data_IF_926100176019
#
_entry.id   IF_926100176019
#
_cell.length_a   1.000
_cell.length_b   1.000
_cell.length_c   1.000
_cell.angle_alpha   90.00
_cell.angle_beta   90.00
_cell.angle_gamma   90.00
#
_symmetry.space_group_name_H-M   'P 1'
#
loop_
_entity.id
_entity.type
_entity.pdbx_description
1 polymer ?
#
# COMPACT_ATOMS: atom_id res chain seq x y z
N UNK A 1 -4.00 41.55 7.97
CA UNK A 1 -4.25 40.97 8.93
C UNK A 1 -3.34 40.61 10.14
N UNK A 2 -3.74 40.45 11.17
CA UNK A 2 -2.43 40.24 12.43
C UNK A 2 -2.32 38.82 12.45
N UNK A 3 -1.06 38.31 12.50
CA UNK A 3 -0.52 37.05 13.07
C UNK A 3 -1.34 36.05 13.78
N UNK A 4 -1.32 37.05 14.98
CA UNK A 4 -1.76 36.57 16.30
C UNK A 4 -3.24 35.92 16.05
N UNK A 5 -3.84 35.72 15.28
CA UNK A 5 -5.47 35.84 15.12
C UNK A 5 -5.75 34.31 14.55
N UNK A 6 -4.55 33.78 13.89
CA UNK A 6 -4.67 32.02 13.23
C UNK A 6 -4.01 31.11 14.30
N UNK A 7 -5.47 30.31 14.57
CA UNK A 7 -5.79 29.61 15.95
C UNK A 7 -5.69 28.05 14.49
N UNK A 8 -5.33 27.44 15.88
CA UNK A 8 -5.50 25.73 14.79
C UNK A 8 -6.37 25.42 14.18
N UNK A 9 -7.71 26.03 14.60
CA UNK A 9 -9.36 25.84 14.37
C UNK A 9 -9.54 26.08 12.46
N UNK A 10 -8.39 27.51 12.30
CA UNK A 10 -9.01 28.11 11.16
C UNK A 10 -7.89 27.21 10.20
N UNK A 11 -6.31 26.46 10.38
CA UNK A 11 -5.84 25.21 9.69
C UNK A 11 -6.74 24.18 9.23
N UNK A 12 -7.21 23.78 10.18
CA UNK A 12 -8.00 22.51 10.18
C UNK A 12 -9.36 22.45 9.30
N UNK A 13 -10.28 23.91 9.22
CA UNK A 13 -11.02 24.83 8.54
C UNK A 13 -10.31 24.63 6.74
N UNK A 14 -9.20 25.51 6.87
CA UNK A 14 -8.57 24.93 5.55
C UNK A 14 -8.23 24.04 4.98
N UNK A 15 -7.72 23.04 6.31
CA UNK A 15 -7.24 21.23 5.31
C UNK A 15 -8.45 20.90 5.41
N UNK A 16 -9.66 20.85 5.91
CA UNK A 16 -10.78 20.04 5.12
C UNK A 16 -11.24 20.28 4.31
N UNK A 17 -11.39 22.23 3.67
CA UNK A 17 -11.92 22.61 2.36
C UNK A 17 -11.10 21.95 1.41
N UNK A 18 -9.62 22.11 1.69
CA UNK A 18 -8.23 21.69 0.60
C UNK A 18 -8.25 19.94 0.38
N UNK A 19 -8.73 19.48 1.25
CA UNK A 19 -8.63 17.84 1.16
C UNK A 19 -9.89 17.50 0.43
N UNK A 20 -10.88 18.03 0.16
CA UNK A 20 -11.90 17.83 -0.40
C UNK A 20 -11.04 18.00 -2.19
N UNK A 21 -10.30 18.46 -2.65
CA UNK A 21 -10.11 18.64 -3.95
C UNK A 21 -8.20 17.48 -3.73
N UNK A 22 -7.76 17.68 -3.05
CA UNK A 22 -6.51 16.71 -2.77
C UNK A 22 -6.11 16.54 -1.23
N UNK A 23 -5.76 15.51 -0.56
CA UNK A 23 -5.35 15.45 0.46
C UNK A 23 -4.19 15.77 0.84
N UNK A 24 -3.07 15.32 -0.06
CA UNK A 24 -1.85 15.41 -0.42
C UNK A 24 -1.31 16.37 -0.01
N UNK A 25 -1.88 17.38 -1.18
CA UNK A 25 -1.99 19.17 -1.33
C UNK A 25 -2.03 19.70 -0.19
N UNK A 26 -3.26 19.60 0.32
CA UNK A 26 -3.68 19.59 2.01
C UNK A 26 -2.15 19.56 3.19
N UNK A 27 -2.02 18.48 2.72
CA UNK A 27 -0.79 17.47 3.68
C UNK A 27 0.46 19.01 3.13
N UNK A 28 1.02 18.78 2.48
CA UNK A 28 2.09 19.88 1.45
C UNK A 28 2.01 21.24 2.39
N UNK A 29 0.49 21.92 2.20
CA UNK A 29 0.76 22.61 2.30
C UNK A 29 0.12 23.25 3.59
N UNK A 30 -0.01 22.57 4.82
CA UNK A 30 0.14 22.63 5.84
C UNK A 30 1.60 22.44 7.24
N UNK A 31 2.83 21.28 5.90
CA UNK A 31 3.94 21.19 6.51
C UNK A 31 4.63 22.54 5.49
N UNK A 32 4.62 23.35 4.79
CA UNK A 32 4.78 24.41 4.71
C UNK A 32 4.62 25.56 4.83
N UNK A 33 3.19 25.29 5.39
CA UNK A 33 2.47 27.11 6.46
C UNK A 33 3.29 26.75 7.88
N UNK A 34 3.85 25.40 8.31
CA UNK A 34 4.61 25.05 9.67
C UNK A 34 5.93 25.41 9.47
N UNK A 35 6.66 25.38 8.40
CA UNK A 35 7.89 25.94 8.04
C UNK A 35 7.84 27.54 8.26
N UNK A 36 7.14 28.05 7.93
CA UNK A 36 7.02 29.52 7.58
C UNK A 36 6.82 30.48 8.78
N UNK A 37 5.98 29.20 9.74
CA UNK A 37 5.58 30.28 11.13
C UNK A 37 6.71 29.77 11.82
N UNK A 38 7.71 28.59 12.06
CA UNK A 38 8.77 28.40 13.02
C UNK A 38 9.89 28.93 12.61
N UNK A 39 9.77 29.49 11.16
CA UNK A 39 10.85 30.60 10.86
C UNK A 39 10.79 32.04 11.76
N UNK A 40 8.92 32.44 11.62
CA UNK A 40 8.70 33.40 12.41
C UNK A 40 8.91 33.08 13.53
N UNK A 41 8.88 32.08 14.37
CA UNK A 41 8.86 32.07 15.41
C UNK A 41 10.37 32.47 16.61
N UNK A 42 11.15 31.81 15.07
CA UNK A 42 12.44 32.14 15.83
C UNK A 42 12.91 33.05 15.86
N UNK A 43 12.27 34.26 14.65
CA UNK A 43 12.51 35.76 14.82
C UNK A 43 11.73 36.60 16.03
N UNK A 44 11.44 35.67 16.77
CA UNK A 44 10.28 36.50 17.64
C UNK A 44 8.90 36.98 17.14
N UNK A 45 8.79 36.87 16.36
CA UNK A 45 7.35 37.46 15.45
C UNK A 45 6.12 37.03 15.60
N UNK A 46 6.21 35.50 15.95
CA UNK A 46 4.79 34.87 16.70
C UNK A 46 5.18 34.14 17.75
N UNK A 47 4.23 33.71 18.72
CA UNK A 47 4.58 33.13 20.24
C UNK A 47 4.53 31.57 20.07
N UNK A 48 4.03 31.08 19.20
CA UNK A 48 3.63 29.45 18.77
C UNK A 48 3.28 29.55 17.24
N UNK A 49 3.61 28.23 16.97
CA UNK A 49 3.03 27.63 15.87
C UNK A 49 1.48 27.30 15.96
N UNK A 50 0.43 27.35 15.27
CA UNK A 50 -1.07 27.24 15.30
C UNK A 50 -0.58 25.81 14.49
N UNK A 51 -0.04 25.58 13.45
CA UNK A 51 0.07 24.35 12.73
C UNK A 51 0.62 23.03 13.23
N UNK A 52 1.12 22.93 14.97
CA UNK A 52 1.47 22.22 15.73
C UNK A 52 -0.16 21.88 16.80
N UNK A 53 0.15 20.41 16.54
CA UNK A 53 -1.26 19.68 16.87
C UNK A 53 -2.48 19.35 15.96
N UNK A 54 -2.33 19.90 14.67
CA UNK A 54 -3.29 19.58 13.47
C UNK A 54 -3.23 18.58 12.73
N UNK A 55 -4.06 17.23 12.82
CA UNK A 55 -3.97 16.26 12.61
C UNK A 55 -3.84 16.32 10.88
N UNK A 56 -3.16 15.56 9.91
CA UNK A 56 -3.04 15.23 8.62
C UNK A 56 -3.64 14.22 8.14
N UNK A 57 -3.74 14.38 6.53
CA UNK A 57 -4.85 13.33 6.13
C UNK A 57 -3.99 11.78 6.39
N UNK A 58 -4.46 10.64 6.29
CA UNK A 58 -3.53 9.33 6.19
C UNK A 58 -3.40 9.88 4.44
N UNK A 59 -1.99 9.67 4.17
CA UNK A 59 -1.56 9.10 2.99
C UNK A 59 -0.60 8.14 3.08
N UNK A 60 -1.48 7.06 1.43
CA UNK A 60 -0.65 6.10 1.39
C UNK A 60 1.04 5.67 0.78
N UNK A 61 1.72 5.49 1.47
CA UNK A 61 3.10 5.55 0.96
C UNK A 61 3.38 4.56 -0.18
N UNK A 62 4.51 4.81 -0.78
CA UNK A 62 3.70 3.98 -2.22
C UNK A 62 5.74 2.63 -1.79
N UNK A 63 4.92 1.73 -1.45
CA UNK A 63 6.05 0.43 -1.26
C UNK A 63 7.05 0.03 -2.01
N UNK A 64 8.18 -0.49 -2.10
CA UNK A 64 9.13 -0.90 -2.97
C UNK A 64 8.81 -1.49 -3.57
N UNK A 65 7.70 -2.70 -3.82
CA UNK A 65 7.48 -3.52 -4.43
C UNK A 65 6.35 -2.70 -5.84
N UNK A 66 6.05 -1.20 -5.07
CA UNK A 66 5.61 -0.54 -6.62
C UNK A 66 6.38 -0.23 -7.47
N UNK A 67 7.28 0.49 -6.65
CA UNK A 67 8.67 0.73 -7.41
C UNK A 67 9.27 -0.22 -8.25
N UNK A 68 9.08 -1.10 -8.23
CA UNK A 68 9.73 -2.23 -8.90
C UNK A 68 8.90 -2.10 -10.00
N UNK A 69 7.90 -2.45 -9.81
CA UNK A 69 6.77 -2.78 -11.10
C UNK A 69 6.76 -1.24 -11.84
N UNK A 70 6.80 -0.36 -11.38
CA UNK A 70 6.73 0.70 -12.63
C UNK A 70 8.29 1.13 -13.00
N UNK A 71 9.75 0.53 -12.15
CA UNK A 71 10.38 0.86 -13.30
C UNK A 71 10.23 -0.62 -14.59
N UNK A 72 9.49 -2.21 -14.38
CA UNK A 72 9.43 -2.97 -14.97
C UNK A 72 8.56 -2.43 -16.13
N UNK A 73 7.64 -1.25 -15.87
CA UNK A 73 6.40 -0.78 -16.88
C UNK A 73 7.46 0.04 -17.75
N UNK A 74 8.23 0.86 -17.46
CA UNK A 74 9.24 1.50 -18.47
C UNK A 74 9.99 1.12 -19.38
N UNK A 75 10.65 -0.28 -18.94
CA UNK A 75 11.02 -1.12 -20.15
C UNK A 75 9.53 -1.27 -21.28
N UNK A 76 8.62 -1.19 -21.19
CA UNK A 76 7.77 -1.50 -22.24
C UNK A 76 8.08 -0.48 -23.04
N UNK A 77 8.18 -1.51 -24.53
CA UNK A 77 8.37 -0.90 -25.94
C UNK A 77 7.67 0.12 -26.41
N UNK A 78 8.13 1.51 -26.69
CA UNK A 78 7.62 1.94 -27.77
C UNK A 78 8.03 2.64 -29.16
N UNK A 79 6.40 2.71 -30.31
CA UNK A 79 7.18 3.02 -31.43
C UNK A 79 8.07 4.24 -31.02
N UNK A 80 9.33 4.19 -32.45
CA UNK A 80 10.13 5.55 -31.99
C UNK A 80 9.31 6.51 -32.49
N UNK A 81 9.56 7.93 -31.38
CA UNK A 81 8.94 9.40 -31.61
C UNK A 81 8.04 9.32 -30.54
N UNK A 82 7.21 8.17 -29.73
CA UNK A 82 6.41 8.37 -29.14
C UNK A 82 6.56 8.07 -27.54
N UNK A 83 5.78 8.67 -26.87
CA UNK A 83 6.07 8.98 -24.97
C UNK A 83 4.19 8.67 -24.58
N UNK A 84 4.29 7.99 -23.46
CA UNK A 84 3.03 7.69 -22.65
C UNK A 84 3.11 8.49 -21.87
N UNK A 85 1.92 9.00 -21.26
CA UNK A 85 1.14 9.08 -19.74
C UNK A 85 0.85 7.98 -18.83
N UNK A 86 0.67 7.20 -19.30
CA UNK A 86 -0.22 5.94 -19.18
C UNK A 86 1.52 5.02 -18.41
N UNK A 87 0.89 4.78 -17.14
CA UNK A 87 2.18 3.83 -16.90
C UNK A 87 2.02 2.17 -17.25
N UNK A 88 0.88 1.76 -17.71
CA UNK A 88 0.34 0.87 -18.43
C UNK A 88 0.16 1.21 -19.94
N UNK A 89 0.82 0.98 -21.01
CA UNK A 89 0.80 1.71 -22.23
C UNK A 89 0.83 0.73 -23.40
N UNK A 90 0.16 0.54 -24.49
CA UNK A 90 0.67 -0.08 -26.49
C UNK A 90 1.69 0.54 -26.74
N UNK A 91 2.51 0.06 -27.62
CA UNK A 91 3.68 0.68 -28.37
C UNK A 91 3.19 1.53 -28.78
N UNK A 92 1.76 1.78 -29.29
CA UNK A 92 1.45 3.27 -29.76
C UNK A 92 1.62 4.13 -28.68
N UNK A 93 2.17 4.27 -27.35
CA UNK A 93 1.90 5.06 -26.36
C UNK A 93 -0.04 5.33 -26.01
N UNK A 94 -0.82 4.54 -26.27
CA UNK A 94 -1.97 4.77 -25.85
C UNK A 94 -2.28 3.59 -25.05
N UNK A 95 -3.05 3.96 -24.11
CA UNK A 95 -3.64 3.40 -22.67
C UNK A 95 -4.73 2.08 -23.30
N UNK A 96 -4.29 0.91 -22.50
CA UNK A 96 -4.79 -0.51 -23.03
C UNK A 96 -6.17 -0.24 -22.69
N UNK A 97 -7.13 -0.51 -23.71
CA UNK A 97 -8.76 -1.05 -23.74
C UNK A 97 -8.91 -1.97 -22.38
N UNK A 98 -10.21 -2.36 -21.95
CA UNK A 98 -10.62 -3.63 -20.97
C UNK A 98 -10.41 -4.85 -22.23
N UNK A 99 -10.93 -5.16 -23.07
CA UNK A 99 -10.48 -5.78 -23.76
C UNK A 99 -9.26 -6.19 -24.75
N UNK A 100 -8.43 -5.54 -24.86
CA UNK A 100 -7.20 -5.58 -25.08
C UNK A 100 -6.34 -6.13 -23.93
N UNK A 101 -6.42 -5.06 -22.48
CA UNK A 101 -5.88 -6.24 -21.18
C UNK A 101 -6.59 -7.64 -21.14
N UNK A 102 -7.78 -7.73 -21.38
CA UNK A 102 -8.15 -8.88 -21.20
C UNK A 102 -7.42 -10.57 -21.94
N UNK A 103 -7.37 -10.04 -23.57
CA UNK A 103 -6.73 -10.68 -24.22
C UNK A 103 -5.27 -11.08 -24.07
N UNK A 104 -4.65 -9.85 -23.30
CA UNK A 104 -3.20 -10.28 -22.87
C UNK A 104 -2.85 -11.35 -21.73
N UNK A 105 -4.11 -10.86 -20.61
CA UNK A 105 -4.39 -11.73 -19.61
C UNK A 105 -4.20 -13.14 -20.24
N UNK A 106 -5.27 -13.72 -21.23
CA UNK A 106 -5.58 -14.79 -21.69
C UNK A 106 -4.08 -15.15 -22.39
N UNK A 107 -3.34 -14.22 -23.21
CA UNK A 107 -2.31 -14.48 -23.90
C UNK A 107 -1.14 -15.12 -22.69
N UNK A 108 -0.79 -14.76 -21.65
CA UNK A 108 -0.13 -15.15 -20.27
C UNK A 108 -0.75 -15.90 -19.90
N UNK A 109 -1.72 -16.47 -19.76
CA UNK A 109 -2.22 -17.22 -19.03
C UNK A 109 -1.73 -18.72 -20.07
N UNK A 110 -1.99 -18.59 -21.15
CA UNK A 110 -1.79 -19.65 -22.38
C UNK A 110 -0.27 -20.15 -21.94
N UNK A 111 0.54 -18.72 -22.32
CA UNK A 111 1.93 -19.15 -22.23
C UNK A 111 2.23 -19.65 -20.98
N UNK A 112 1.97 -19.57 -19.77
CA UNK A 112 2.04 -20.17 -18.46
C UNK A 112 1.84 -21.52 -17.94
N UNK A 113 0.55 -21.71 -19.15
CA UNK A 113 -0.18 -23.18 -18.79
C UNK A 113 0.55 -24.22 -19.76
N UNK A 114 1.48 -23.65 -21.18
CA UNK A 114 2.20 -24.36 -21.62
C UNK A 114 3.24 -24.60 -21.10
N UNK A 115 4.03 -23.51 -20.43
CA UNK A 115 5.03 -23.84 -19.60
C UNK A 115 5.55 -24.96 -18.15
N UNK A 116 3.96 -24.66 -17.30
CA UNK A 116 3.96 -25.32 -16.47
C UNK A 116 2.30 -26.29 -16.40
N UNK A 117 2.62 -27.54 -16.79
CA UNK A 117 1.73 -28.29 -17.26
C UNK A 117 1.08 -29.06 -16.16
N UNK A 118 1.30 -28.81 -15.24
CA UNK A 118 0.81 -29.52 -13.98
C UNK A 118 0.37 -28.53 -13.22
N UNK A 119 0.52 -27.14 -13.42
CA UNK A 119 0.00 -26.08 -12.55
C UNK A 119 -1.97 -25.96 -13.08
N UNK A 120 -2.93 -25.56 -12.19
CA UNK A 120 -3.96 -25.25 -12.63
C UNK A 120 -4.50 -24.00 -12.65
N UNK A 121 -4.82 -23.17 -13.70
CA UNK A 121 -4.85 -21.74 -13.96
C UNK A 121 -5.71 -21.22 -13.92
N UNK A 122 -7.19 -21.83 -12.94
CA UNK A 122 -8.07 -21.18 -13.02
C UNK A 122 -8.65 -20.51 -11.94
N UNK A 123 -7.51 -19.16 -12.66
CA UNK A 123 -7.99 -18.10 -12.11
C UNK A 123 -8.28 -16.22 -12.58
N UNK A 124 -9.02 -15.45 -12.86
CA UNK A 124 -8.94 -14.36 -13.04
C UNK A 124 -8.21 -13.08 -12.93
N UNK A 125 -7.89 -12.27 -13.62
CA UNK A 125 -7.48 -10.96 -13.17
C UNK A 125 -7.94 -10.66 -11.92
N UNK A 126 -9.29 -10.16 -11.46
CA UNK A 126 -9.46 -9.96 -10.31
C UNK A 126 -9.05 -10.69 -9.14
N UNK A 127 -8.58 -11.75 -9.12
CA UNK A 127 -7.94 -12.69 -8.15
C UNK A 127 -6.14 -12.25 -7.64
N UNK A 128 -5.73 -11.60 -8.72
CA UNK A 128 -4.64 -10.77 -8.01
C UNK A 128 -5.09 -9.78 -7.03
N UNK A 129 -5.98 -8.80 -7.16
CA UNK A 129 -6.32 -8.31 -6.00
C UNK A 129 -6.50 -9.03 -4.62
N UNK A 130 -7.46 -10.58 -5.23
CA UNK A 130 -7.55 -11.00 -3.65
C UNK A 130 -5.99 -11.17 -2.90
N UNK A 131 -5.27 -11.88 -3.76
CA UNK A 131 -3.94 -12.68 -3.20
C UNK A 131 -3.29 -11.53 -2.53
N UNK A 132 -3.17 -10.08 -3.36
CA UNK A 132 -2.02 -9.14 -2.96
C UNK A 132 -2.78 -8.44 -1.63
N UNK A 133 -4.24 -8.79 -0.86
CA UNK A 133 -4.96 -8.58 0.12
C UNK A 133 -4.15 -9.48 0.74
N UNK A 134 -4.32 -10.89 0.62
CA UNK A 134 -4.38 -11.98 1.31
C UNK A 134 -2.19 -12.06 2.05
N UNK A 135 -1.56 -11.56 0.80
CA UNK A 135 -0.23 -11.69 0.95
C UNK A 135 0.04 -10.64 2.06
N UNK A 136 -0.45 -9.34 2.19
CA UNK A 136 -0.01 -8.70 3.50
C UNK A 136 -0.10 -9.15 4.36
N UNK A 137 0.90 -9.12 5.66
CA UNK A 137 1.09 -9.24 6.73
C UNK A 137 0.07 -8.43 7.86
N UNK A 138 -0.63 -8.47 8.66
CA UNK A 138 -1.39 -7.38 9.30
C UNK A 138 -2.91 -8.04 10.11
N UNK A 139 -3.58 -7.07 10.60
CA UNK A 139 -5.03 -7.59 10.88
C UNK A 139 -5.54 -7.43 10.08
N UNK A 140 -6.86 -7.82 10.19
CA UNK A 140 -8.25 -7.39 9.32
C UNK A 140 -8.40 -6.11 9.01
N UNK A 141 -8.18 -5.12 10.05
CA UNK A 141 -8.15 -3.86 10.05
C UNK A 141 -7.63 -3.13 8.79
N UNK A 142 -6.41 -3.35 9.26
CA UNK A 142 -4.66 -2.89 8.41
C UNK A 142 -5.21 -3.28 7.01
N UNK A 143 -5.80 -4.49 6.66
CA UNK A 143 -5.99 -4.96 5.36
C UNK A 143 -7.42 -4.39 4.89
N UNK A 144 -8.49 -3.97 5.76
CA UNK A 144 -9.12 -3.32 5.33
C UNK A 144 -9.04 -2.12 4.60
N UNK A 145 -7.91 -0.92 5.76
CA UNK A 145 -7.66 0.14 5.05
C UNK A 145 -6.91 0.28 3.91
N UNK A 146 -5.95 -1.25 3.42
CA UNK A 146 -5.54 -0.97 2.22
C UNK A 146 -5.69 -1.30 1.07
N UNK A 147 -7.81 -2.25 1.10
CA UNK A 147 -8.00 -2.77 0.52
C UNK A 147 -9.33 -1.42 -0.40
N UNK A 148 -9.48 -0.50 0.48
CA UNK A 148 -10.52 0.49 0.50
C UNK A 148 -11.88 -0.18 -0.06
N UNK A 149 -11.75 -1.20 0.71
CA UNK A 149 -13.93 -1.61 0.90
C UNK A 149 -13.82 -0.59 2.30
N UNK A 150 -15.15 -0.51 1.84
CA UNK A 150 -16.09 0.19 3.25
C UNK A 150 -16.33 -0.74 4.34
N UNK A 151 -16.45 -2.22 4.03
CA UNK A 151 -16.96 -3.15 4.98
C UNK A 151 -16.17 -4.26 5.57
N UNK A 152 -15.72 -4.75 6.62
CA UNK A 152 -14.94 -5.71 7.29
C UNK A 152 -14.85 -7.20 6.52
N UNK A 153 -16.81 -6.99 6.51
CA UNK A 153 -17.04 -8.79 5.64
C UNK A 153 -16.53 -8.82 3.98
N UNK A 154 -16.52 -7.74 3.12
CA UNK A 154 -16.06 -8.01 2.08
C UNK A 154 -14.29 -8.14 1.98
N UNK A 155 -13.72 -7.86 2.92
CA UNK A 155 -12.06 -7.96 3.44
C UNK A 155 -12.25 -9.31 3.89
N UNK A 156 -12.67 -10.16 5.10
CA UNK A 156 -13.30 -11.06 5.49
C UNK A 156 -12.80 -12.33 4.10
N UNK A 157 -13.64 -12.07 3.75
CA UNK A 157 -13.40 -13.50 2.32
C UNK A 157 -12.13 -13.30 1.54
N UNK A 158 -11.44 -12.44 1.91
CA UNK A 158 -9.98 -12.58 1.20
C UNK A 158 -8.98 -13.07 2.06
N UNK A 159 -9.21 -12.88 3.34
CA UNK A 159 -8.36 -13.99 4.16
C UNK A 159 -8.25 -15.38 3.90
N UNK A 160 -8.11 -15.83 3.08
CA UNK A 160 -7.73 -17.78 2.76
C UNK A 160 -6.60 -18.35 3.19
N UNK A 161 -5.85 -18.04 4.52
CA UNK A 161 -4.78 -18.42 5.08
C UNK A 161 -5.63 -19.50 6.30
N UNK A 162 -5.20 -20.77 6.24
CA UNK A 162 -6.26 -21.35 7.42
C UNK A 162 -5.68 -20.89 9.08
N UNK A 163 -6.51 -20.56 9.62
CA UNK A 163 -5.70 -20.12 10.66
C UNK A 163 -5.50 -21.06 11.63
N UNK A 164 -4.08 -21.46 12.14
CA UNK A 164 -3.42 -22.35 12.95
C UNK A 164 -3.78 -22.20 14.37
N UNK A 165 -5.09 -22.21 15.03
CA UNK A 165 -5.49 -22.12 16.29
C UNK A 165 -4.20 -22.71 17.08
N UNK A 166 -3.26 -22.22 17.89
CA UNK A 166 -2.78 -23.05 18.82
C UNK A 166 -3.59 -23.64 19.86
N UNK A 167 -4.08 -24.99 19.84
CA UNK A 167 -4.17 -25.87 20.97
C UNK A 167 -3.88 -25.39 22.68
N UNK A 168 -4.71 -24.98 23.33
CA UNK A 168 -4.60 -24.50 25.10
C UNK A 168 -4.16 -25.97 25.49
N UNK A 169 -2.88 -26.21 25.67
CA UNK A 169 -2.31 -27.79 25.79
C UNK A 169 -1.06 -27.94 25.51
N UNK A 170 -0.55 -27.16 24.03
CA UNK A 170 0.96 -27.59 23.77
C UNK A 170 1.76 -27.02 23.98
N UNK A 171 1.69 -26.24 24.90
CA UNK A 171 2.99 -25.51 25.51
C UNK A 171 3.54 -25.91 26.69
N UNK A 172 3.22 -27.18 27.36
CA UNK A 172 4.13 -27.86 28.06
C UNK A 172 3.92 -29.26 27.98
N UNK A 173 5.19 -29.77 26.90
CA UNK A 173 6.14 -30.69 26.51
C UNK A 173 7.19 -30.71 25.71
N UNK A 174 8.13 -29.55 26.65
CA UNK A 174 9.55 -29.78 26.29
C UNK A 174 10.22 -30.14 27.51
N UNK A 175 9.31 -31.38 28.36
CA UNK A 175 10.17 -32.14 28.83
C UNK A 175 11.80 -33.10 28.45
N UNK A 176 12.73 -32.44 28.32
CA UNK A 176 13.85 -33.51 27.95
C UNK A 176 13.88 -34.12 28.47
N UNK A 177 14.06 -35.56 27.90
CA UNK A 177 14.24 -36.80 28.30
C UNK A 177 15.76 -37.01 27.73
N UNK A 178 16.64 -36.30 29.29
CA UNK A 178 18.15 -36.60 28.91
C UNK A 178 17.94 -38.32 29.37
N UNK A 179 18.82 -39.08 28.04
CA UNK A 179 19.72 -40.02 28.59
C UNK A 179 20.79 -39.72 28.94
N UNK A 180 20.54 -41.10 30.25
CA UNK A 180 22.04 -41.26 30.97
C UNK A 180 23.19 -41.38 30.21
N UNK A 181 22.86 -41.38 29.16
CA UNK A 181 24.57 -42.01 28.40
C UNK A 181 25.24 -41.14 27.27
N UNK A 182 26.05 -40.29 27.78
CA UNK A 182 26.58 -38.80 26.89
C UNK A 182 27.35 -39.58 25.66
N UNK A 183 26.04 -39.40 24.43
CA UNK A 183 26.59 -39.14 23.60
C UNK A 183 25.90 -38.53 22.64
N UNK A 184 26.54 -37.33 21.61
CA UNK A 184 25.84 -35.98 20.96
C UNK A 184 26.19 -36.26 19.89
N UNK A 185 25.19 -36.92 18.59
CA UNK A 185 25.41 -36.81 17.36
C UNK A 185 24.89 -35.34 16.71
N UNK A 186 25.74 -34.75 16.15
CA UNK A 186 25.57 -33.45 15.57
C UNK A 186 25.01 -33.96 14.03
N UNK A 187 23.88 -33.65 13.76
CA UNK A 187 23.26 -32.74 12.42
C UNK A 187 22.45 -31.95 12.26
#
# INVERSE_FOLDING_TARGET
MKSENIKPEHIRQYMDKRGVKSRVQANREKAFMSRVVRWAYERGKVKMNPCQGVKQFKEQAWTEHLHKAIQSAELLLLNAGMSSIYVLHQPSGLRYTRAAFKAQWMKAKKMAKEKYRDMDFQFTCHDLKAKSISDLSGSLNEKLEISGHKNVNQTARYNRKISIVPMIGGLYCNLTVTKSNGETMVH
#
